data_IF_033684452219
#
_entry.id   IF_033684452219
#
_cell.length_a   1.000
_cell.length_b   1.000
_cell.length_c   1.000
_cell.angle_alpha   90.00
_cell.angle_beta   90.00
_cell.angle_gamma   90.00
#
_symmetry.space_group_name_H-M   'P 1'
#
loop_
_entity.id
_entity.type
_entity.pdbx_description
1 polymer ?
#
# COMPACT_ATOMS: atom_id res chain seq x y z
N UNK A 1 7.89 8.45 56.88
CA UNK A 1 7.82 7.97 55.28
C UNK A 1 7.86 8.58 54.21
N UNK A 2 8.65 9.49 53.49
CA UNK A 2 7.99 10.64 52.67
C UNK A 2 7.57 9.69 51.33
N UNK A 3 6.70 9.38 50.73
CA UNK A 3 6.48 9.33 49.37
C UNK A 3 6.38 10.39 48.08
N UNK A 4 7.87 10.27 47.49
CA UNK A 4 8.11 11.06 45.98
C UNK A 4 7.16 10.40 45.28
N UNK A 5 5.98 11.70 45.12
CA UNK A 5 5.82 11.19 43.96
C UNK A 5 6.24 11.73 42.80
N UNK A 6 6.48 10.66 41.65
CA UNK A 6 7.25 11.15 40.02
C UNK A 6 6.15 11.82 39.29
N UNK A 7 6.28 13.10 38.77
CA UNK A 7 6.27 13.78 38.16
C UNK A 7 6.98 13.30 36.62
N UNK A 8 5.16 12.67 36.20
CA UNK A 8 5.70 12.24 34.58
C UNK A 8 5.82 13.23 33.65
N UNK A 9 6.73 13.89 33.55
CA UNK A 9 7.43 15.12 32.70
C UNK A 9 6.68 14.76 31.26
N UNK A 10 5.64 14.98 30.52
CA UNK A 10 4.76 15.48 29.66
C UNK A 10 5.46 16.09 28.19
N UNK A 11 6.90 16.52 28.49
CA UNK A 11 7.08 17.21 27.49
C UNK A 11 8.50 16.62 26.41
N UNK A 12 7.83 15.60 25.64
CA UNK A 12 9.15 15.31 24.79
C UNK A 12 7.80 15.57 23.54
N UNK A 13 7.26 16.21 22.86
CA UNK A 13 7.33 16.85 21.46
C UNK A 13 8.27 16.96 20.78
N UNK A 14 8.76 15.65 20.22
CA UNK A 14 10.09 15.76 19.49
C UNK A 14 9.56 16.68 18.26
N UNK A 15 9.87 17.76 18.37
CA UNK A 15 9.89 18.43 16.79
C UNK A 15 10.87 17.62 15.32
N UNK A 16 9.66 16.76 15.17
CA UNK A 16 10.27 15.73 13.95
C UNK A 16 10.84 17.03 12.91
N UNK A 17 11.67 17.19 12.02
CA UNK A 17 12.24 18.17 11.51
C UNK A 17 12.02 17.09 9.97
N UNK A 18 11.31 18.18 9.41
CA UNK A 18 10.75 17.35 7.84
C UNK A 18 12.15 18.24 7.02
N UNK A 19 12.65 17.46 5.68
CA UNK A 19 13.53 17.74 4.84
C UNK A 19 11.49 18.47 3.88
N UNK A 20 12.38 19.96 3.42
CA UNK A 20 11.42 20.68 2.97
C UNK A 20 11.41 20.34 1.28
N UNK A 21 11.69 19.45 0.45
CA UNK A 21 11.40 18.59 -0.94
C UNK A 21 10.20 17.54 0.08
N UNK A 22 10.26 17.26 0.81
CA UNK A 22 9.33 16.20 1.20
C UNK A 22 8.18 17.09 1.95
N UNK A 23 7.95 18.31 2.37
CA UNK A 23 6.90 18.83 2.54
C UNK A 23 6.15 19.26 1.09
N UNK A 24 6.55 20.19 0.33
CA UNK A 24 6.20 20.29 -1.10
C UNK A 24 5.79 19.37 -1.58
N UNK A 25 6.24 18.02 -1.49
CA UNK A 25 5.96 16.99 -2.53
C UNK A 25 4.13 16.64 -1.03
N UNK A 26 4.25 16.35 -0.46
CA UNK A 26 3.13 16.31 0.31
C UNK A 26 2.14 17.20 0.81
N UNK A 27 2.37 18.77 -0.07
CA UNK A 27 1.22 19.20 -0.90
C UNK A 27 0.33 19.34 -1.86
N UNK A 28 0.94 18.20 -2.43
CA UNK A 28 -0.09 18.08 -4.23
C UNK A 28 1.09 19.01 -4.72
N UNK A 29 1.62 19.57 -4.62
CA UNK A 29 2.52 21.00 -6.04
C UNK A 29 3.30 19.80 -6.97
N UNK A 30 3.79 18.90 -6.50
CA UNK A 30 4.65 18.18 -7.44
C UNK A 30 5.61 17.16 -6.69
N UNK A 31 6.42 16.09 -7.79
CA UNK A 31 7.40 15.18 -6.83
C UNK A 31 8.46 15.57 -6.05
N UNK A 32 8.81 14.84 -5.08
CA UNK A 32 10.16 15.12 -4.31
C UNK A 32 10.94 15.66 -5.50
N UNK A 33 11.46 14.95 -6.45
CA UNK A 33 12.47 15.04 -7.42
C UNK A 33 12.25 16.80 -8.07
N UNK A 34 11.30 16.83 -8.16
CA UNK A 34 10.68 18.25 -8.88
C UNK A 34 10.86 19.44 -8.11
N UNK A 35 10.40 18.85 -6.67
CA UNK A 35 10.33 20.02 -5.49
C UNK A 35 11.96 20.60 -4.97
N UNK A 36 12.88 19.83 -5.71
CA UNK A 36 14.12 19.88 -5.22
C UNK A 36 15.04 20.52 -6.39
N UNK A 37 14.58 20.38 -7.63
CA UNK A 37 14.56 21.46 -8.57
C UNK A 37 14.08 22.65 -8.50
N UNK A 38 12.74 23.15 -7.68
CA UNK A 38 12.26 24.12 -7.39
C UNK A 38 12.76 24.97 -6.39
N UNK A 39 13.60 24.23 -5.11
CA UNK A 39 14.47 24.69 -4.10
C UNK A 39 16.03 25.54 -4.71
N UNK A 40 15.91 24.97 -5.72
CA UNK A 40 17.05 25.07 -6.21
C UNK A 40 17.03 26.48 -7.10
N UNK A 41 15.45 26.58 -7.94
CA UNK A 41 15.88 27.45 -8.61
C UNK A 41 15.15 28.76 -7.91
N UNK A 42 14.94 28.67 -6.22
CA UNK A 42 14.72 29.56 -5.54
C UNK A 42 13.21 30.28 -5.12
N UNK A 43 12.20 29.39 -6.40
CA UNK A 43 10.85 29.69 -5.94
C UNK A 43 10.08 29.34 -4.74
N UNK A 44 11.12 28.89 -3.60
CA UNK A 44 10.42 28.32 -2.23
C UNK A 44 10.62 29.51 -1.40
N UNK A 45 10.09 29.29 -0.34
CA UNK A 45 10.69 30.38 0.48
C UNK A 45 10.15 29.57 1.64
N UNK A 46 11.02 30.26 2.94
CA UNK A 46 10.48 29.49 4.27
C UNK A 46 10.50 30.64 5.82
N UNK A 47 9.45 30.92 6.21
CA UNK A 47 9.23 31.98 7.14
C UNK A 47 9.62 33.54 6.34
N UNK A 48 9.56 33.55 5.50
CA UNK A 48 9.86 34.90 4.36
C UNK A 48 11.48 34.81 3.51
N UNK A 49 12.22 33.48 3.69
CA UNK A 49 13.64 34.09 3.33
C UNK A 49 13.48 32.87 2.25
N UNK A 50 14.19 33.41 1.42
CA UNK A 50 14.13 31.99 -0.01
C UNK A 50 15.27 30.83 -0.05
N UNK A 51 15.08 29.98 -0.25
CA UNK A 51 15.71 28.40 0.59
C UNK A 51 16.12 28.13 -0.94
N UNK A 52 17.63 28.02 -0.91
CA UNK A 52 18.18 26.91 -2.63
C UNK A 52 18.77 25.75 -1.72
N UNK A 53 19.41 25.71 -0.97
CA UNK A 53 20.00 24.79 -0.12
C UNK A 53 19.15 23.42 -0.18
N UNK A 54 19.62 22.63 -0.96
CA UNK A 54 19.67 20.89 -1.00
C UNK A 54 19.34 20.14 -0.01
N UNK A 55 18.31 19.58 0.76
CA UNK A 55 18.29 19.02 2.15
C UNK A 55 17.79 19.73 3.07
N UNK A 56 17.69 20.93 2.93
CA UNK A 56 17.22 21.82 3.82
C UNK A 56 16.02 21.51 4.80
N UNK A 57 16.25 21.31 6.62
CA UNK A 57 15.12 20.98 7.13
C UNK A 57 14.20 21.88 7.75
N UNK A 58 12.29 21.79 7.96
CA UNK A 58 11.76 22.57 8.32
C UNK A 58 11.44 22.27 9.85
N UNK A 59 10.74 22.84 10.35
CA UNK A 59 9.59 22.27 11.59
C UNK A 59 8.51 22.96 11.04
N UNK A 60 7.19 21.73 11.76
CA UNK A 60 5.66 21.89 11.21
C UNK A 60 5.37 23.13 11.77
N UNK A 61 5.54 23.98 12.40
CA UNK A 61 5.49 25.93 12.22
C UNK A 61 6.15 26.32 11.28
N UNK A 62 7.01 26.25 10.51
CA UNK A 62 7.65 27.16 9.69
C UNK A 62 6.28 27.28 8.80
N UNK A 63 6.41 28.36 7.73
CA UNK A 63 5.42 29.12 7.06
C UNK A 63 6.52 28.96 5.76
N UNK A 64 5.74 27.68 4.89
CA UNK A 64 6.35 27.65 3.07
C UNK A 64 5.82 28.28 2.56
N UNK A 65 6.15 29.30 1.36
CA UNK A 65 5.72 29.71 -0.04
C UNK A 65 6.22 28.90 -0.85
N UNK A 66 5.45 28.91 -2.05
CA UNK A 66 5.86 28.69 -3.28
C UNK A 66 4.90 29.34 -4.03
N UNK A 67 6.14 30.03 -5.26
CA UNK A 67 6.19 31.14 -6.23
C UNK A 67 5.27 32.15 -5.25
N UNK A 68 5.76 32.46 -4.00
CA UNK A 68 4.66 33.56 -2.99
C UNK A 68 3.62 33.24 -2.27
N UNK A 69 2.92 32.16 -2.85
CA UNK A 69 2.00 31.24 -2.03
C UNK A 69 1.79 30.53 -1.20
N UNK A 70 1.38 30.57 0.00
CA UNK A 70 1.31 29.54 1.37
C UNK A 70 0.96 28.52 0.91
N UNK A 71 1.97 27.58 1.13
CA UNK A 71 1.23 26.18 0.79
C UNK A 71 1.20 24.91 2.08
N UNK A 72 0.27 24.21 2.14
CA UNK A 72 -0.10 23.33 3.60
C UNK A 72 0.33 21.99 3.36
N UNK A 73 0.67 20.80 4.17
CA UNK A 73 0.28 19.68 3.80
C UNK A 73 -1.07 19.49 3.33
N UNK A 74 -1.29 18.21 2.71
CA UNK A 74 -2.43 17.51 2.00
C UNK A 74 -3.18 17.06 3.68
N UNK A 75 -3.90 16.51 4.01
CA UNK A 75 -4.42 15.29 4.76
C UNK A 75 -4.47 14.31 3.75
N UNK A 76 -3.75 12.98 4.97
CA UNK A 76 -3.80 12.12 4.28
C UNK A 76 -4.66 11.41 3.89
N UNK A 77 -5.34 10.81 2.94
CA UNK A 77 -6.43 9.76 2.43
C UNK A 77 -5.83 8.10 2.58
N UNK A 78 -6.79 7.26 3.07
CA UNK A 78 -6.54 6.14 2.80
C UNK A 78 -7.86 5.62 2.45
N UNK A 79 -7.88 4.97 0.98
CA UNK A 79 -9.35 4.20 0.37
C UNK A 79 -8.82 2.88 0.00
N UNK A 80 -9.76 2.29 0.50
CA UNK A 80 -10.29 0.58 0.03
C UNK A 80 -10.79 0.72 -1.26
N UNK A 81 -10.12 -0.12 -2.38
CA UNK A 81 -10.99 -0.67 -3.22
C UNK A 81 -11.00 -2.25 -3.52
N UNK A 82 -12.45 -2.50 -3.68
CA UNK A 82 -12.51 -4.27 -4.18
C UNK A 82 -12.25 -4.47 -6.03
N UNK A 83 -11.04 -4.39 -6.11
CA UNK A 83 -10.58 -4.39 -7.38
C UNK A 83 -10.92 -5.65 -8.73
N UNK A 84 -11.55 -5.14 -9.24
CA UNK A 84 -12.40 -5.89 -10.65
C UNK A 84 -11.32 -6.59 -11.22
N UNK A 85 -11.81 -7.72 -11.67
CA UNK A 85 -10.41 -8.45 -12.80
C UNK A 85 -10.59 -7.69 -14.33
N UNK A 86 -9.10 -7.91 -14.76
CA UNK A 86 -9.16 -7.03 -16.44
C UNK A 86 -9.06 -5.56 -15.92
N UNK A 87 -8.71 -5.19 -14.79
CA UNK A 87 -8.02 -3.69 -13.99
C UNK A 87 -6.34 -4.07 -14.12
N UNK A 88 -5.89 -2.97 -14.85
CA UNK A 88 -4.48 -3.03 -14.37
C UNK A 88 -3.90 -2.06 -13.06
N UNK A 89 -3.30 -2.50 -12.72
CA UNK A 89 -2.65 -1.34 -10.97
C UNK A 89 -1.24 -0.64 -11.26
N UNK A 90 -0.98 -0.86 -12.94
CA UNK A 90 0.25 0.18 -13.13
C UNK A 90 0.10 1.28 -13.16
N UNK A 91 1.23 2.19 -12.18
CA UNK A 91 0.50 3.72 -12.77
C UNK A 91 0.86 3.77 -14.11
N UNK A 92 1.59 2.93 -14.59
CA UNK A 92 2.23 3.80 -16.08
C UNK A 92 0.74 3.00 -17.06
N UNK A 93 0.22 2.94 -16.44
CA UNK A 93 -1.19 2.51 -17.21
C UNK A 93 -2.55 3.23 -16.43
N UNK A 94 -1.62 4.22 -15.71
CA UNK A 94 -2.70 4.81 -15.26
C UNK A 94 -4.25 5.75 -15.74
N UNK A 95 -3.80 6.07 -17.28
CA UNK A 95 -5.06 6.69 -17.68
C UNK A 95 -5.61 5.50 -18.67
N UNK A 96 -5.26 4.95 -18.18
CA UNK A 96 -6.40 3.47 -19.30
C UNK A 96 -7.49 3.27 -18.79
N UNK A 97 -8.65 3.13 -19.47
CA UNK A 97 -9.84 3.24 -19.49
C UNK A 97 -10.28 2.14 -18.14
N UNK A 98 -9.09 0.91 -18.41
CA UNK A 98 -9.00 -0.16 -17.42
C UNK A 98 -7.85 -0.12 -16.57
N UNK A 99 -7.91 0.51 -16.01
CA UNK A 99 -6.75 0.71 -15.04
C UNK A 99 -7.96 1.38 -13.48
N UNK A 100 -7.48 0.71 -12.47
CA UNK A 100 -7.67 0.89 -11.19
C UNK A 100 -8.13 2.43 -10.74
N UNK A 101 -7.09 3.32 -11.20
CA UNK A 101 -6.71 4.72 -11.06
C UNK A 101 -8.27 5.50 -11.73
N UNK A 102 -9.15 4.62 -12.88
CA UNK A 102 -10.39 5.18 -13.44
C UNK A 102 -11.14 4.77 -12.43
N UNK A 103 -11.18 4.22 -11.41
CA UNK A 103 -12.39 3.66 -10.47
C UNK A 103 -12.08 4.83 -9.30
N UNK A 104 -11.07 5.02 -9.12
CA UNK A 104 -10.77 5.93 -7.75
C UNK A 104 -10.48 7.55 -8.54
N UNK A 105 -10.45 7.84 -8.88
CA UNK A 105 -9.52 9.47 -9.52
C UNK A 105 -10.67 10.20 -8.77
N UNK A 106 -11.65 9.88 -9.05
CA UNK A 106 -12.91 10.96 -8.62
C UNK A 106 -13.64 11.17 -7.20
N UNK A 107 -12.87 9.94 -6.34
CA UNK A 107 -13.49 10.57 -5.30
C UNK A 107 -12.65 10.90 -4.12
N UNK A 108 -11.57 11.66 -3.89
CA UNK A 108 -11.36 12.66 -3.48
C UNK A 108 -10.47 13.94 -4.23
N UNK A 109 -9.99 14.85 -3.59
CA UNK A 109 -9.02 16.22 -4.19
C UNK A 109 -8.01 15.47 -4.57
N UNK A 110 -7.45 14.87 -3.54
CA UNK A 110 -6.07 14.98 -3.08
C UNK A 110 -5.17 13.59 -4.23
N UNK A 111 -4.44 13.69 -4.93
CA UNK A 111 -3.93 12.84 -5.65
C UNK A 111 -3.52 11.29 -4.52
N UNK A 112 -4.16 10.22 -5.04
CA UNK A 112 -3.83 9.27 -4.42
C UNK A 112 -3.75 8.23 -5.41
N UNK A 113 -2.67 7.24 -4.65
CA UNK A 113 -1.69 6.32 -5.51
C UNK A 113 -1.82 4.81 -4.64
N UNK A 114 -1.83 3.62 -5.72
CA UNK A 114 -2.17 2.29 -5.19
C UNK A 114 -0.70 1.72 -4.58
N UNK A 115 -0.94 1.33 -2.87
CA UNK A 115 -0.14 0.11 -2.48
C UNK A 115 0.14 -0.69 -3.05
N UNK A 116 1.27 -1.23 -3.13
CA UNK A 116 1.49 -2.49 -3.68
C UNK A 116 1.01 -2.72 -5.02
N UNK A 117 1.24 -3.87 -5.64
CA UNK A 117 0.52 -4.33 -7.10
C UNK A 117 -0.44 -5.51 -6.75
N UNK A 118 -1.22 -5.55 -8.08
CA UNK A 118 -2.42 -6.44 -8.37
C UNK A 118 -2.05 -6.97 -9.65
N UNK A 119 -1.73 -8.45 -10.33
CA UNK A 119 -2.16 -8.45 -11.49
C UNK A 119 -3.28 -8.20 -12.18
N UNK A 120 -3.83 -8.04 -13.56
CA UNK A 120 -5.01 -7.83 -14.12
C UNK A 120 -6.07 -9.38 -13.88
N UNK A 121 -5.70 -10.50 -13.70
CA UNK A 121 -6.53 -11.52 -13.30
C UNK A 121 -6.81 -11.52 -11.70
N UNK A 122 -6.15 -11.10 -10.77
CA UNK A 122 -6.62 -11.14 -9.21
C UNK A 122 -7.59 -10.20 -9.10
N UNK A 123 -8.32 -10.11 -8.63
CA UNK A 123 -9.25 -9.21 -7.75
C UNK A 123 -8.61 -8.95 -6.30
N UNK A 124 -9.76 -8.16 -5.57
CA UNK A 124 -9.90 -8.30 -4.36
C UNK A 124 -9.03 -6.75 -3.76
N UNK A 125 -9.13 -7.04 -2.80
CA UNK A 125 -8.38 -5.61 -1.92
C UNK A 125 -6.96 -4.69 -2.02
N UNK A 126 -7.63 -3.49 -2.36
CA UNK A 126 -6.17 -2.77 -3.00
C UNK A 126 -6.36 -1.04 -2.27
N UNK A 127 -5.33 -1.17 -1.92
CA UNK A 127 -4.95 0.37 -0.59
C UNK A 127 -4.70 1.05 -1.46
N UNK A 128 -5.15 2.96 -1.41
CA UNK A 128 -4.25 3.79 -1.93
C UNK A 128 -4.43 4.93 -1.06
N UNK A 129 -3.52 5.42 -0.62
CA UNK A 129 -2.50 6.86 -0.30
C UNK A 129 -2.11 8.00 -0.68
N UNK A 130 -2.31 8.63 -0.30
CA UNK A 130 -1.10 10.20 -0.30
C UNK A 130 -0.04 9.77 0.46
N UNK A 131 -0.43 9.46 1.47
CA UNK A 131 0.77 9.06 2.54
C UNK A 131 2.06 7.91 1.69
N UNK A 132 3.05 8.63 1.59
CA UNK A 132 3.97 7.95 0.63
C UNK A 132 4.87 7.53 2.19
N UNK A 133 5.07 8.06 3.28
CA UNK A 133 5.29 6.90 4.45
C UNK A 133 4.88 5.81 4.69
N UNK A 134 3.58 5.75 4.80
CA UNK A 134 2.94 4.42 5.04
C UNK A 134 3.10 3.12 3.54
N UNK A 135 3.39 4.10 2.77
CA UNK A 135 3.72 3.76 1.28
C UNK A 135 4.33 2.77 0.87
N UNK A 136 5.83 3.60 1.45
CA UNK A 136 7.35 3.25 1.62
C UNK A 136 6.88 1.64 2.86
N UNK A 137 6.44 1.89 3.86
CA UNK A 137 6.56 1.25 4.70
C UNK A 137 5.81 -0.41 4.41
N UNK A 138 4.37 -0.33 4.07
CA UNK A 138 3.42 -1.57 3.28
C UNK A 138 4.41 -2.15 2.00
N UNK A 139 5.03 -1.46 1.57
CA UNK A 139 5.62 -2.07 -0.35
C UNK A 139 7.54 -2.21 0.07
N UNK A 140 8.28 -1.97 1.28
CA UNK A 140 8.98 -2.78 1.88
C UNK A 140 9.46 -3.85 2.04
N UNK A 141 10.10 -4.99 0.96
CA UNK A 141 10.28 -5.83 1.04
C UNK A 141 10.44 -6.51 2.43
N UNK A 142 11.20 -6.18 3.35
CA UNK A 142 11.69 -6.93 4.71
C UNK A 142 9.97 -6.55 5.44
N UNK A 143 9.27 -5.86 5.01
CA UNK A 143 8.00 -5.98 6.57
C UNK A 143 7.17 -7.48 5.60
N UNK A 144 7.06 -7.93 6.90
CA UNK A 144 6.03 -9.22 6.92
C UNK A 144 4.35 -8.91 6.72
N UNK A 145 4.26 -8.33 5.66
CA UNK A 145 2.91 -8.14 5.58
C UNK A 145 1.71 -9.27 5.27
N UNK A 146 0.87 -9.41 5.75
CA UNK A 146 0.10 -10.61 5.90
C UNK A 146 -0.91 -10.55 4.97
N UNK A 147 -1.09 -11.45 3.80
CA UNK A 147 -2.43 -11.48 3.09
C UNK A 147 -2.81 -12.16 2.71
N UNK A 148 -4.64 -12.88 2.55
CA UNK A 148 -5.10 -13.69 2.52
C UNK A 148 -6.05 -13.74 0.78
N UNK A 149 -5.40 -14.79 0.57
CA UNK A 149 -6.09 -15.43 -1.00
C UNK A 149 -7.18 -16.40 -0.66
N UNK A 150 -8.19 -16.28 -1.72
CA UNK A 150 -9.02 -16.75 -2.14
C UNK A 150 -8.91 -17.36 -3.57
N UNK A 151 -8.27 -18.63 -3.41
CA UNK A 151 -8.01 -18.97 -4.81
C UNK A 151 -9.04 -20.12 -5.28
N UNK A 152 -10.11 -20.29 -6.73
CA UNK A 152 -10.32 -21.53 -7.23
C UNK A 152 -9.31 -22.17 -8.12
N UNK A 153 -9.53 -23.47 -8.22
CA UNK A 153 -8.92 -24.24 -9.16
C UNK A 153 -9.44 -24.80 -10.15
N UNK A 154 -8.93 -25.33 -11.13
CA UNK A 154 -9.84 -26.21 -12.23
C UNK A 154 -9.77 -27.51 -11.49
N UNK A 155 -9.37 -27.94 -10.93
CA UNK A 155 -9.72 -29.39 -10.28
C UNK A 155 -9.45 -29.77 -8.88
N UNK A 156 -10.21 -30.42 -7.90
CA UNK A 156 -10.21 -30.90 -6.61
C UNK A 156 -8.46 -30.82 -6.22
N UNK A 157 -7.99 -29.82 -5.17
CA UNK A 157 -6.42 -29.89 -4.72
C UNK A 157 -6.72 -31.58 -3.56
N UNK A 158 -5.45 -31.86 -3.90
CA UNK A 158 -5.44 -33.95 -3.21
C UNK A 158 -4.96 -33.37 -1.67
N UNK A 159 -5.39 -33.77 -1.12
CA UNK A 159 -4.51 -33.46 0.26
C UNK A 159 -3.36 -33.93 0.63
N UNK A 160 -2.35 -34.73 0.13
CA UNK A 160 -1.16 -34.89 -0.38
C UNK A 160 -0.40 -33.57 -0.68
N UNK A 161 -1.09 -32.84 -1.89
CA UNK A 161 -0.31 -31.18 -2.10
C UNK A 161 -0.38 -30.89 -1.56
N UNK A 162 -1.59 -30.08 -0.97
CA UNK A 162 -1.80 -29.59 0.01
C UNK A 162 -1.19 -29.10 1.16
N UNK A 163 -1.01 -30.66 2.17
CA UNK A 163 -0.12 -30.61 2.89
C UNK A 163 1.50 -30.40 2.15
N UNK A 164 2.03 -30.97 0.95
CA UNK A 164 3.25 -30.22 0.47
C UNK A 164 3.50 -29.20 0.54
N UNK A 165 2.24 -28.39 -0.19
CA UNK A 165 2.31 -26.82 -0.26
C UNK A 165 2.61 -26.28 0.72
N UNK A 166 2.18 -26.11 1.90
CA UNK A 166 1.97 -25.83 3.84
C UNK A 166 3.56 -26.04 4.06
N UNK A 167 3.93 -27.37 3.94
CA UNK A 167 5.40 -27.37 4.20
C UNK A 167 7.04 -26.92 3.58
N UNK A 168 6.38 -26.95 2.38
CA UNK A 168 7.68 -26.46 1.10
C UNK A 168 7.83 -25.28 1.68
N UNK A 169 9.12 -24.73 1.68
CA UNK A 169 9.89 -23.34 2.00
C UNK A 169 9.90 -22.78 0.25
N UNK A 170 9.59 -21.50 0.66
CA UNK A 170 9.49 -21.08 -1.45
C UNK A 170 9.88 -19.43 -0.98
N UNK A 171 11.57 -19.80 -0.90
CA UNK A 171 12.12 -18.73 -0.44
C UNK A 171 12.64 -17.86 -1.88
N UNK A 172 12.69 -18.88 -2.62
CA UNK A 172 13.03 -18.80 -3.68
C UNK A 172 12.12 -17.58 -4.67
N UNK A 173 10.83 -17.19 -4.04
CA UNK A 173 9.96 -16.45 -4.39
C UNK A 173 9.63 -15.01 -3.06
N UNK A 174 10.62 -15.06 -2.34
CA UNK A 174 10.46 -14.42 -0.64
C UNK A 174 9.27 -14.32 -0.12
N UNK A 175 8.88 -15.30 0.01
CA UNK A 175 7.52 -15.60 0.51
C UNK A 175 7.32 -16.66 1.66
N UNK A 176 6.90 -16.57 2.90
CA UNK A 176 6.19 -17.52 3.55
C UNK A 176 4.73 -17.84 3.09
N UNK A 177 4.24 -19.31 3.42
CA UNK A 177 2.91 -19.25 3.46
C UNK A 177 2.83 -20.25 5.14
N UNK A 178 1.95 -19.01 5.63
CA UNK A 178 1.77 -19.25 7.00
C UNK A 178 0.74 -20.25 7.73
N UNK A 179 -0.42 -20.45 6.47
CA UNK A 179 -1.53 -21.12 6.29
C UNK A 179 -2.02 -21.34 4.67
N UNK A 180 -2.48 -22.68 4.88
CA UNK A 180 -3.42 -22.89 3.94
C UNK A 180 -4.35 -24.38 4.00
N UNK A 181 -5.70 -23.87 3.71
CA UNK A 181 -6.90 -24.56 3.63
C UNK A 181 -8.05 -24.96 2.87
N UNK A 182 -8.86 -25.67 2.74
CA UNK A 182 -9.82 -25.73 1.90
C UNK A 182 -10.90 -24.61 2.81
N UNK A 183 -11.60 -23.52 1.44
CA UNK A 183 -12.58 -22.59 2.24
C UNK A 183 -14.08 -23.23 2.07
N UNK A 184 -14.10 -24.61 1.49
CA UNK A 184 -15.20 -24.89 1.09
C UNK A 184 -14.81 -26.57 1.73
N UNK A 185 -15.44 -27.26 2.57
CA UNK A 185 -15.08 -28.67 2.95
C UNK A 185 -15.66 -29.48 1.13
N UNK A 186 -16.48 -29.05 0.94
CA UNK A 186 -17.85 -29.71 -0.11
C UNK A 186 -17.06 -29.49 -1.30
N UNK A 187 -15.98 -28.48 -1.46
CA UNK A 187 -15.25 -28.33 -2.74
C UNK A 187 -14.10 -28.00 -2.77
N UNK A 188 -13.13 -29.38 -2.94
CA UNK A 188 -11.66 -28.98 -2.58
C UNK A 188 -11.27 -28.24 -3.84
N UNK A 189 -11.64 -27.20 -4.74
CA UNK A 189 -11.46 -26.56 -5.51
C UNK A 189 -11.05 -25.00 -4.62
N UNK A 190 -11.92 -24.88 -3.93
CA UNK A 190 -11.76 -23.28 -3.32
C UNK A 190 -11.02 -23.70 -1.82
N UNK A 191 -9.84 -22.55 -2.33
CA UNK A 191 -8.60 -22.80 -1.25
C UNK A 191 -8.47 -21.43 -0.71
N UNK A 192 -8.24 -21.80 0.68
CA UNK A 192 -8.14 -19.92 1.12
C UNK A 192 -6.08 -19.94 1.73
N UNK A 193 -5.71 -19.30 1.22
CA UNK A 193 -3.91 -19.09 1.34
C UNK A 193 -3.77 -17.91 2.22
N UNK A 194 -3.30 -18.21 3.34
CA UNK A 194 -2.12 -17.21 4.21
C UNK A 194 -0.92 -16.94 4.03
N UNK A 195 -0.69 -15.64 3.70
CA UNK A 195 0.71 -15.88 3.10
C UNK A 195 1.72 -14.05 3.47
N UNK A 196 2.98 -14.28 3.26
CA UNK A 196 3.75 -13.31 4.19
C UNK A 196 4.38 -12.83 2.66
N UNK A 197 4.70 -11.84 2.14
CA UNK A 197 5.69 -11.34 1.35
C UNK A 197 5.17 -11.01 0.00
N UNK A 198 5.97 -10.74 -1.18
CA UNK A 198 5.59 -10.22 -1.95
C UNK A 198 4.56 -10.97 -3.30
N UNK A 199 3.16 -10.60 -3.49
CA UNK A 199 2.34 -11.14 -3.98
C UNK A 199 2.15 -11.46 -5.60
N UNK A 200 3.08 -10.66 -6.55
CA UNK A 200 2.74 -10.83 -7.87
C UNK A 200 2.86 -12.26 -8.62
N UNK A 201 2.13 -12.66 -9.00
CA UNK A 201 2.44 -13.81 -9.55
C UNK A 201 2.32 -15.27 -8.71
N UNK A 202 2.82 -15.02 -7.75
CA UNK A 202 3.07 -16.27 -7.11
C UNK A 202 2.02 -17.34 -6.64
N UNK A 203 0.43 -17.21 -6.37
CA UNK A 203 0.01 -18.18 -6.40
C UNK A 203 -0.06 -18.57 -7.82
N UNK A 204 -0.39 -18.39 -8.77
CA UNK A 204 -0.24 -19.44 -9.87
C UNK A 204 0.62 -20.30 -10.36
N UNK A 205 2.11 -19.61 -9.70
CA UNK A 205 3.11 -20.83 -9.73
C UNK A 205 3.35 -22.00 -8.29
N UNK A 206 2.62 -21.42 -7.18
CA UNK A 206 2.68 -22.51 -6.27
C UNK A 206 1.83 -23.47 -6.88
N UNK A 207 0.62 -23.28 -6.90
CA UNK A 207 -0.17 -24.63 -7.72
C UNK A 207 0.10 -24.82 -9.11
N UNK A 208 0.92 -24.26 -10.27
CA UNK A 208 1.49 -25.18 -11.57
C UNK A 208 2.41 -25.68 -10.93
N UNK A 209 3.86 -25.73 -9.87
CA UNK A 209 4.45 -26.28 -9.41
C UNK A 209 3.69 -28.35 -9.18
N UNK A 210 2.41 -27.78 -8.74
CA UNK A 210 1.89 -29.59 -9.03
C UNK A 210 0.84 -29.63 -9.73
N UNK A 211 0.85 -29.30 -10.79
CA UNK A 211 0.01 -29.47 -12.38
C UNK A 211 -1.56 -28.84 -12.08
N UNK A 212 -1.69 -27.90 -10.99
CA UNK A 212 -2.91 -26.87 -10.77
C UNK A 212 -2.84 -26.11 -11.56
N UNK A 213 -4.44 -25.40 -11.94
CA UNK A 213 -4.05 -24.25 -13.00
C UNK A 213 -5.58 -23.57 -11.61
N UNK A 214 -5.48 -22.15 -11.31
CA UNK A 214 -5.57 -21.17 -10.77
C UNK A 214 -6.94 -20.14 -11.80
N UNK A 215 -8.20 -21.00 -11.53
CA UNK A 215 -9.39 -20.27 -12.57
C UNK A 215 -9.58 -18.43 -11.97
N UNK A 216 -9.59 -18.55 -10.43
CA UNK A 216 -9.95 -17.11 -9.77
C UNK A 216 -8.87 -17.21 -8.93
N UNK A 217 -7.96 -15.96 -8.27
CA UNK A 217 -7.82 -15.37 -7.23
C UNK A 217 -8.41 -14.18 -6.76
N UNK A 218 -8.79 -13.96 -5.22
CA UNK A 218 -9.04 -12.98 -4.75
C UNK A 218 -8.56 -12.84 -3.28
N UNK A 219 -7.83 -11.55 -3.50
CA UNK A 219 -7.64 -11.11 -2.19
C UNK A 219 -8.60 -10.57 -1.47
N UNK A 220 -8.52 -11.55 0.00
CA UNK A 220 -9.64 -10.97 0.80
C UNK A 220 -9.36 -10.45 1.83
N UNK A 221 -8.22 -10.91 2.48
CA UNK A 221 -7.39 -9.89 3.58
C UNK A 221 -6.33 -9.14 2.76
N UNK A 222 -5.70 -7.74 3.62
CA UNK A 222 -4.46 -6.80 3.17
C UNK A 222 -4.36 -6.29 4.16
N UNK A 223 -3.20 -6.42 5.15
CA UNK A 223 -2.73 -5.79 6.23
C UNK A 223 -3.61 -5.31 7.15
N UNK A 224 -4.34 -6.37 7.63
CA UNK A 224 -5.17 -5.85 8.81
C UNK A 224 -7.01 -5.76 8.22
N UNK A 225 -7.24 -5.22 6.82
CA UNK A 225 -8.19 -4.80 6.31
C UNK A 225 -8.74 -5.62 5.50
N UNK A 226 -10.08 -5.95 5.84
CA UNK A 226 -10.99 -6.99 4.85
C UNK A 226 -12.19 -6.54 4.28
N UNK A 227 -12.66 -7.24 3.01
CA UNK A 227 -13.79 -6.80 2.22
C UNK A 227 -15.25 -6.54 2.44
N UNK A 228 -15.38 -6.65 4.01
CA UNK A 228 -16.66 -6.88 4.96
C UNK A 228 -17.16 -5.32 4.09
N UNK A 229 -18.25 -5.69 3.39
CA UNK A 229 -19.19 -4.18 3.02
C UNK A 229 -18.96 -3.47 1.95
N UNK A 230 -17.74 -3.93 1.14
CA UNK A 230 -17.24 -3.70 0.01
C UNK A 230 -17.12 -4.69 -0.92
N UNK A 231 -18.45 -4.34 -2.69
CA UNK A 231 -18.94 -5.12 -3.43
C UNK A 231 -17.65 -4.53 -4.64
N UNK A 232 -18.02 -5.75 -5.17
CA UNK A 232 -16.81 -5.58 -6.44
C UNK A 232 -16.84 -4.12 -7.35
N UNK A 233 -15.90 -3.67 -7.84
CA UNK A 233 -15.44 -2.10 -8.16
C UNK A 233 -15.59 -1.12 -7.05
N UNK A 234 -16.44 -1.68 -5.66
CA UNK A 234 -16.75 0.00 -4.85
C UNK A 234 -15.18 -0.09 -4.01
N UNK A 235 -15.21 1.37 -3.70
CA UNK A 235 -14.30 1.63 -2.95
C UNK A 235 -14.89 2.58 -1.61
N UNK A 236 -14.44 2.41 -0.07
CA UNK A 236 -14.49 3.19 0.52
C UNK A 236 -13.27 3.78 0.95
N UNK A 237 -13.30 4.85 2.35
CA UNK A 237 -12.57 5.60 2.83
C UNK A 237 -12.39 4.92 4.13
N UNK A 238 -11.53 4.81 4.93
CA UNK A 238 -10.47 4.12 6.20
C UNK A 238 -10.59 5.33 7.31
#
# INVERSE_FOLDING_TARGET
MRKKSKEYNSNNKINSLIRLNKYISNSGICSRREADKFIEAGVVSVNGKVITEMGYKIQKTDIVKFNDSTIKSQQHKYLLLNKPKNYTSSFKDSFKKNSVMALVRNKCREEIFPIGKLDKKTTGLMLFSNDNDLTKKLTKKSLKIKCIYHATLNKNLQDIDLKKIKEKRWDDYGIKITDIAYANQKDKKEIGIEMIGPTKNVIDKIFETYNYQTTKIDRVYYAGLTKKNLARKESRFL
#
